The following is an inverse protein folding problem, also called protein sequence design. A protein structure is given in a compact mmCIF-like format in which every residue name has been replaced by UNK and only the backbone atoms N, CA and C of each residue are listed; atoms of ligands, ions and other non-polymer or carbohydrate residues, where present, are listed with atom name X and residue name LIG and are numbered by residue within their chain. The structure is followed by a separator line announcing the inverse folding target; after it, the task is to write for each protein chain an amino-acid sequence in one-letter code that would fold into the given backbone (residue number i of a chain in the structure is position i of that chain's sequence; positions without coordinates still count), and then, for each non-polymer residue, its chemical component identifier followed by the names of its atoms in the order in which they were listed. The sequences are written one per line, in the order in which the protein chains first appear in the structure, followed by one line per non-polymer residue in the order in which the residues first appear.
data_IF_084125259709
#
_entry.id   IF_084125259709
#
_cell.length_a   1.000
_cell.length_b   1.000
_cell.length_c   1.000
_cell.angle_alpha   90.00
_cell.angle_beta   90.00
_cell.angle_gamma   90.00
#
_symmetry.space_group_name_H-M   'P 1'
#
loop_
_entity.id
_entity.type
_entity.pdbx_description
1 polymer ?
#
# COMPACT_ATOMS: atom_id res chain seq x y z
N UNK A 1 2.34 18.56 16.51
CA UNK A 1 3.10 17.19 16.05
C UNK A 1 2.89 16.26 17.05
N UNK A 2 2.25 15.29 17.85
CA UNK A 2 2.30 14.56 18.55
C UNK A 2 3.40 13.42 18.27
N UNK A 3 4.69 14.55 18.88
CA UNK A 3 5.72 13.05 19.34
C UNK A 3 4.93 12.26 19.88
N UNK A 4 4.49 10.41 19.83
CA UNK A 4 4.45 9.50 20.57
C UNK A 4 5.89 8.42 21.10
N UNK A 5 6.21 9.56 22.20
CA UNK A 5 7.21 9.07 23.10
C UNK A 5 7.12 7.37 23.49
N UNK A 6 8.55 6.86 23.12
CA UNK A 6 8.07 5.64 23.56
C UNK A 6 7.77 4.89 24.98
N UNK A 7 7.08 4.25 24.80
CA UNK A 7 7.00 3.80 26.64
C UNK A 7 8.02 3.24 27.12
N UNK A 8 7.35 2.99 28.28
CA UNK A 8 8.69 2.46 29.54
C UNK A 8 8.81 1.10 28.94
N UNK A 9 7.88 -0.02 28.41
CA UNK A 9 8.09 -1.36 28.11
C UNK A 9 8.99 -1.23 26.90
N UNK A 10 8.76 -0.51 26.15
CA UNK A 10 9.25 -0.93 24.52
C UNK A 10 10.88 -0.52 25.24
N UNK A 11 11.16 0.94 26.05
CA UNK A 11 12.23 0.89 26.37
C UNK A 11 12.96 0.06 26.78
N UNK A 12 11.96 -0.54 28.26
CA UNK A 12 13.25 -2.07 28.37
C UNK A 12 13.24 -3.28 27.70
N UNK A 13 12.76 -3.02 26.82
CA UNK A 13 12.95 -4.24 26.02
C UNK A 13 13.59 -3.83 25.52
N UNK A 14 14.39 -2.53 24.18
CA UNK A 14 15.05 -2.49 24.14
C UNK A 14 16.37 -2.14 24.33
N UNK A 15 16.22 -2.05 25.82
CA UNK A 15 18.02 -1.66 26.24
C UNK A 15 18.13 -3.47 26.34
N UNK A 16 17.39 -4.02 26.91
CA UNK A 16 17.82 -5.73 26.83
C UNK A 16 18.57 -6.17 25.66
N UNK A 17 17.84 -6.00 24.55
CA UNK A 17 18.19 -6.59 23.24
C UNK A 17 19.87 -5.80 22.85
N UNK A 18 19.98 -4.49 23.34
CA UNK A 18 21.39 -4.09 23.35
C UNK A 18 22.52 -4.58 24.52
N UNK A 19 21.86 -4.81 25.78
CA UNK A 19 22.80 -5.68 26.29
C UNK A 19 23.55 -6.84 25.86
N UNK A 20 22.16 -7.66 25.24
CA UNK A 20 22.40 -9.32 24.90
C UNK A 20 23.59 -8.80 23.77
N UNK A 21 23.26 -7.75 22.89
CA UNK A 21 24.04 -7.74 21.38
C UNK A 21 25.13 -8.08 22.24
N UNK A 22 25.10 -6.67 23.27
CA UNK A 22 27.09 -6.03 23.82
C UNK A 22 27.59 -7.27 24.20
N UNK A 23 27.19 -8.07 25.21
CA UNK A 23 27.19 -9.60 25.36
C UNK A 23 28.00 -10.71 24.39
N UNK A 24 27.09 -11.00 23.26
CA UNK A 24 27.76 -11.36 22.25
C UNK A 24 28.79 -10.87 21.47
N UNK A 25 29.01 -9.46 21.38
CA UNK A 25 29.71 -9.24 20.87
C UNK A 25 31.45 -9.42 21.07
N UNK A 26 31.49 -9.77 22.44
CA UNK A 26 32.97 -10.03 22.69
C UNK A 26 33.49 -9.02 23.36
N UNK A 27 32.56 -7.41 22.94
CA UNK A 27 33.64 -6.54 23.43
C UNK A 27 34.27 -6.66 24.53
N UNK A 28 35.81 -5.94 24.50
CA UNK A 28 36.40 -5.48 25.82
C UNK A 28 36.45 -4.62 26.73
N UNK A 29 36.79 -3.81 27.81
CA UNK A 29 36.40 -3.14 28.31
C UNK A 29 37.09 -1.64 27.75
N UNK A 30 38.50 -1.47 26.88
CA UNK A 30 39.14 -0.64 26.29
C UNK A 30 38.08 -0.25 25.07
N UNK A 31 37.71 -1.10 24.57
CA UNK A 31 37.02 -1.13 22.89
C UNK A 31 35.61 -0.29 23.55
N UNK A 32 34.70 -1.07 24.43
CA UNK A 32 33.69 -0.19 24.92
C UNK A 32 33.81 1.40 25.47
N UNK A 33 34.73 1.62 26.12
CA UNK A 33 35.20 2.95 26.37
C UNK A 33 35.98 4.07 25.18
N UNK A 34 35.99 3.07 23.93
CA UNK A 34 36.52 3.95 22.52
C UNK A 34 35.07 3.70 22.16
N UNK A 35 34.14 3.21 21.64
CA UNK A 35 33.20 3.59 21.24
C UNK A 35 32.19 4.77 22.11
N UNK A 36 32.53 4.56 23.66
CA UNK A 36 32.07 5.64 23.94
C UNK A 36 32.36 7.01 23.74
N UNK A 37 33.59 6.86 23.48
CA UNK A 37 34.15 8.67 23.14
C UNK A 37 33.53 8.72 21.95
N UNK A 38 33.18 7.88 20.45
CA UNK A 38 32.44 8.22 19.32
C UNK A 38 31.13 8.48 19.89
N UNK A 39 30.13 8.31 20.58
CA UNK A 39 28.73 7.90 21.31
C UNK A 39 28.09 8.86 19.87
N UNK A 40 28.02 9.88 19.79
CA UNK A 40 27.44 10.89 18.68
C UNK A 40 27.13 9.98 17.50
N UNK A 41 28.30 9.33 17.55
CA UNK A 41 28.31 8.38 15.50
C UNK A 41 27.62 7.25 16.08
N UNK A 42 27.94 6.42 17.07
CA UNK A 42 27.05 5.45 17.36
C UNK A 42 25.43 5.84 17.27
N UNK A 43 24.76 7.10 17.91
CA UNK A 43 23.80 7.48 18.13
C UNK A 43 23.34 7.67 16.65
N UNK A 44 24.12 8.13 15.79
CA UNK A 44 23.49 8.64 14.56
C UNK A 44 23.22 7.15 13.71
N UNK A 45 24.15 5.89 13.88
CA UNK A 45 24.48 4.97 13.08
C UNK A 45 22.77 4.08 13.79
N UNK A 46 22.86 3.99 15.20
CA UNK A 46 22.03 3.08 15.75
C UNK A 46 20.67 3.89 15.56
N UNK A 47 20.30 5.07 15.00
CA UNK A 47 19.04 6.04 14.54
C UNK A 47 18.69 5.43 13.08
N UNK A 48 19.96 5.44 12.16
CA UNK A 48 19.58 5.03 10.63
C UNK A 48 19.04 3.48 10.80
N UNK A 49 20.06 2.64 11.80
CA UNK A 49 19.67 1.21 11.68
C UNK A 49 18.49 1.07 11.94
N UNK A 50 17.88 1.46 13.33
CA UNK A 50 16.82 1.41 13.33
C UNK A 50 15.59 1.73 12.69
N UNK A 51 15.88 2.94 12.55
CA UNK A 51 14.94 3.76 11.16
C UNK A 51 14.81 2.47 9.76
N UNK A 52 15.90 2.18 9.17
CA UNK A 52 16.55 1.25 8.43
C UNK A 52 15.18 -0.28 8.68
N UNK A 53 15.38 -0.42 9.98
CA UNK A 53 14.80 -1.82 10.29
C UNK A 53 13.62 -1.82 11.07
N UNK A 54 13.10 -0.77 11.49
CA UNK A 54 11.55 -0.45 11.90
C UNK A 54 10.94 -0.54 10.54
N UNK A 55 11.25 -0.25 9.64
CA UNK A 55 10.53 -0.22 8.37
C UNK A 55 10.90 -1.64 7.60
N UNK A 56 10.97 -2.65 8.32
CA UNK A 56 10.31 -3.94 7.20
C UNK A 56 9.25 -4.67 8.15
N UNK A 57 8.04 -3.93 7.43
CA UNK A 57 6.94 -4.57 7.91
C UNK A 57 7.11 -6.09 6.64
N UNK A 58 7.78 -7.11 7.41
CA UNK A 58 8.01 -8.39 6.63
C UNK A 58 6.92 -8.99 6.48
N UNK A 59 5.70 -8.84 6.11
CA UNK A 59 4.03 -8.79 6.38
C UNK A 59 3.89 -8.91 4.76
N UNK A 60 4.59 -7.80 3.84
CA UNK A 60 4.13 -7.50 2.58
C UNK A 60 5.73 -7.80 1.27
N UNK A 61 5.41 -8.35 0.11
CA UNK A 61 6.35 -8.13 -0.42
C UNK A 61 5.69 -8.22 -1.91
N UNK A 62 6.69 -7.83 -2.82
CA UNK A 62 6.43 -7.49 -4.14
C UNK A 62 6.29 -8.74 -4.80
N UNK A 63 4.81 -9.07 -5.74
CA UNK A 63 4.39 -9.76 -6.37
C UNK A 63 4.36 -9.87 -7.50
N UNK A 64 4.15 -8.44 -8.44
CA UNK A 64 4.31 -7.97 -9.42
C UNK A 64 4.69 -6.70 -9.84
N UNK A 65 5.51 -6.35 -10.79
CA UNK A 65 5.91 -5.02 -11.28
C UNK A 65 4.73 -4.61 -12.36
N UNK A 66 4.27 -3.81 -12.32
CA UNK A 66 2.57 -3.28 -13.45
C UNK A 66 3.16 -2.40 -14.40
N UNK A 67 4.22 -1.76 -14.45
CA UNK A 67 4.69 -0.45 -14.96
C UNK A 67 3.70 0.65 -14.49
N UNK A 68 3.64 1.40 -15.41
CA UNK A 68 2.81 2.76 -15.89
C UNK A 68 1.45 2.20 -16.31
N UNK A 69 0.75 2.66 -15.55
CA UNK A 69 -0.88 2.98 -15.98
C UNK A 69 -0.88 4.27 -16.44
N UNK A 70 -1.88 4.76 -17.87
CA UNK A 70 -2.01 6.03 -18.15
C UNK A 70 -3.39 6.33 -18.04
N UNK A 71 -3.98 7.07 -17.64
CA UNK A 71 -5.62 8.27 -17.55
C UNK A 71 -5.74 8.04 -18.81
N UNK A 72 -6.51 7.79 -19.49
CA UNK A 72 -7.24 8.22 -21.07
C UNK A 72 -7.41 9.34 -21.07
N UNK A 73 -7.20 9.81 -22.76
CA UNK A 73 -7.23 11.56 -23.10
C UNK A 73 -8.94 11.51 -22.72
N UNK A 74 -9.93 10.69 -23.48
CA UNK A 74 -11.39 11.01 -23.20
C UNK A 74 -11.83 9.95 -21.53
N UNK A 75 -10.81 10.52 -20.46
CA UNK A 75 -11.64 10.24 -19.07
C UNK A 75 -12.41 11.16 -18.29
N UNK A 76 -13.26 11.19 -18.04
CA UNK A 76 -14.45 12.15 -17.46
C UNK A 76 -14.84 11.30 -16.13
N UNK A 77 -14.04 11.88 -14.82
CA UNK A 77 -14.33 11.36 -13.53
C UNK A 77 -16.11 11.50 -13.27
N UNK A 78 -16.38 10.27 -12.73
CA UNK A 78 -18.28 9.95 -12.92
C UNK A 78 -18.84 10.29 -13.69
N UNK A 79 -18.20 9.42 -14.87
CA UNK A 79 -19.04 9.43 -16.03
C UNK A 79 -18.86 7.33 -16.79
N UNK A 80 -17.42 7.22 -15.82
CA UNK A 80 -17.09 5.95 -16.22
C UNK A 80 -17.66 4.43 -16.10
N UNK A 81 -18.01 4.53 -14.90
CA UNK A 81 -18.32 3.04 -14.19
C UNK A 81 -19.68 2.98 -14.51
N UNK A 82 -20.55 3.90 -14.72
CA UNK A 82 -22.18 3.39 -15.51
C UNK A 82 -21.77 3.11 -16.53
N UNK A 83 -20.86 3.52 -17.39
CA UNK A 83 -20.55 3.24 -18.81
C UNK A 83 -19.80 1.68 -19.19
N UNK A 84 -19.45 1.02 -17.95
CA UNK A 84 -18.43 -0.29 -18.26
C UNK A 84 -19.52 -1.24 -19.22
N UNK A 85 -19.01 -2.03 -19.92
CA UNK A 85 -19.43 -3.34 -20.44
C UNK A 85 -19.15 -4.37 -19.13
N UNK A 86 -20.27 -4.72 -18.31
CA UNK A 86 -20.09 -5.18 -17.65
C UNK A 86 -20.04 -6.80 -17.82
N UNK A 87 -20.10 -7.30 -18.82
CA UNK A 87 -20.44 -8.31 -19.50
C UNK A 87 -18.93 -8.75 -20.10
N UNK A 88 -18.04 -7.98 -19.80
CA UNK A 88 -16.42 -8.76 -19.65
C UNK A 88 -15.95 -9.34 -18.09
N UNK A 89 -16.98 -9.62 -17.49
CA UNK A 89 -16.28 -9.65 -15.95
C UNK A 89 -17.57 -10.77 -16.05
N UNK A 90 -16.93 -12.06 -15.44
CA UNK A 90 -17.67 -13.32 -14.66
C UNK A 90 -18.82 -12.76 -13.38
N UNK A 91 -18.21 -11.66 -12.59
CA UNK A 91 -19.11 -10.82 -11.84
C UNK A 91 -18.72 -9.62 -11.33
N UNK A 92 -19.64 -8.96 -11.33
CA UNK A 92 -19.59 -7.28 -11.51
C UNK A 92 -20.37 -6.98 -10.07
N UNK A 93 -19.64 -6.46 -9.22
CA UNK A 93 -20.72 -5.72 -8.04
C UNK A 93 -22.13 -4.50 -8.82
N UNK A 94 -22.91 -4.22 -8.50
CA UNK A 94 -23.91 -3.76 -9.15
C UNK A 94 -23.70 -1.59 -8.76
N UNK A 95 -23.13 -1.94 -7.21
CA UNK A 95 -23.09 -0.98 -6.93
C UNK A 95 -21.81 -0.11 -6.86
N UNK A 96 -21.06 -0.92 -7.76
CA UNK A 96 -19.79 0.06 -9.10
C UNK A 96 -20.53 1.14 -9.77
N UNK A 97 -20.93 1.95 -9.51
CA UNK A 97 -21.68 3.21 -10.00
C UNK A 97 -20.96 4.70 -9.96
N UNK A 98 -21.06 5.16 -10.49
CA UNK A 98 -20.45 6.37 -10.44
C UNK A 98 -20.88 7.37 -9.25
N UNK A 99 -22.24 7.58 -9.04
CA UNK A 99 -22.46 8.35 -7.71
C UNK A 99 -22.02 7.72 -6.42
N UNK A 100 -21.74 6.21 -6.63
CA UNK A 100 -21.65 5.69 -5.27
C UNK A 100 -19.83 6.44 -5.10
N UNK A 101 -19.13 6.59 -5.86
CA UNK A 101 -17.47 6.70 -6.16
C UNK A 101 -17.24 8.27 -6.17
N UNK A 102 -18.00 9.60 -6.33
CA UNK A 102 -18.39 10.42 -6.69
C UNK A 102 -17.31 11.04 -5.98
N UNK A 103 -16.70 11.11 -5.05
CA UNK A 103 -16.04 11.76 -3.72
C UNK A 103 -14.20 11.18 -3.25
N UNK A 104 -13.54 10.71 -4.67
CA UNK A 104 -12.41 10.04 -4.20
C UNK A 104 -11.09 10.70 -3.32
N UNK A 105 -10.10 10.22 -2.98
CA UNK A 105 -9.04 11.37 -2.46
C UNK A 105 -8.30 12.40 -3.20
N UNK A 106 -8.04 11.58 -4.51
CA UNK A 106 -7.68 12.34 -5.89
C UNK A 106 -8.57 12.17 -6.82
N UNK A 107 -8.93 12.99 -7.91
CA UNK A 107 -9.57 13.22 -8.88
C UNK A 107 -8.42 13.19 -9.83
N UNK A 108 -8.18 11.82 -10.82
CA UNK A 108 -7.70 11.44 -11.71
C UNK A 108 -7.60 12.27 -13.16
N UNK A 109 -6.67 13.14 -14.11
CA UNK A 109 -6.89 14.57 -14.69
C UNK A 109 -6.73 13.02 -16.16
N UNK A 110 -6.93 13.52 -17.22
CA UNK A 110 -6.62 12.94 -18.29
C UNK A 110 -4.63 13.15 -18.66
N UNK A 111 -3.96 11.87 -19.24
CA UNK A 111 -2.95 12.23 -19.41
C UNK A 111 -2.04 11.56 -18.33
N UNK A 112 -2.59 12.15 -16.76
CA UNK A 112 -2.02 11.37 -15.27
C UNK A 112 -1.74 10.22 -15.60
N UNK A 113 -0.40 9.94 -14.99
CA UNK A 113 0.91 8.43 -15.08
C UNK A 113 1.12 8.47 -13.68
N UNK A 114 0.85 7.16 -13.30
CA UNK A 114 0.65 6.29 -12.12
C UNK A 114 1.67 5.36 -12.41
N UNK A 115 2.76 4.69 -11.57
CA UNK A 115 3.57 3.56 -11.51
C UNK A 115 2.99 2.75 -10.64
N UNK A 116 2.49 1.45 -10.87
CA UNK A 116 1.54 1.08 -10.21
C UNK A 116 2.59 -0.38 -9.72
N UNK A 117 2.44 -1.33 -8.56
CA UNK A 117 3.36 -2.65 -8.42
C UNK A 117 2.03 -3.09 -6.96
N UNK A 118 2.33 -3.84 -7.53
CA UNK A 118 1.25 -5.48 -6.67
C UNK A 118 2.10 -6.19 -5.37
N UNK A 119 1.53 -6.00 -4.22
CA UNK A 119 2.20 -6.25 -2.95
C UNK A 119 1.05 -7.46 -2.65
N UNK A 120 2.13 -8.66 -2.16
CA UNK A 120 0.98 -9.80 -1.59
C UNK A 120 1.44 -9.72 -0.12
N UNK A 121 0.74 -10.08 1.16
CA UNK A 121 1.17 -10.53 2.17
C UNK A 121 1.53 -11.92 2.18
N UNK A 122 2.77 -11.98 3.08
CA UNK A 122 3.49 -13.46 3.51
C UNK A 122 3.71 -13.40 4.94
N UNK A 123 3.24 -12.52 5.80
CA UNK A 123 3.20 -13.17 7.34
C UNK A 123 2.05 -14.05 7.38
N UNK A 124 1.85 -14.62 8.21
CA UNK A 124 0.86 -15.57 8.80
C UNK A 124 -0.57 -15.04 9.60
N UNK A 125 -1.67 -15.12 9.36
CA UNK A 125 -3.23 -14.13 9.42
C UNK A 125 -3.28 -13.40 8.64
N UNK A 126 -4.35 -12.93 9.38
CA UNK A 126 -4.95 -11.24 8.26
C UNK A 126 -4.23 -10.24 8.63
N UNK A 127 -4.16 -9.15 8.13
CA UNK A 127 -4.35 -8.10 7.98
C UNK A 127 -5.49 -6.96 8.08
N UNK A 128 -5.23 -6.03 8.88
CA UNK A 128 -6.47 -4.88 9.06
C UNK A 128 -6.28 -3.74 7.43
N UNK A 129 -6.94 -2.86 6.83
CA UNK A 129 -6.78 -1.81 6.06
C UNK A 129 -6.10 -0.72 6.44
N UNK A 130 -6.11 -0.76 7.59
CA UNK A 130 -5.06 0.11 8.66
C UNK A 130 -3.55 -0.36 8.25
N UNK A 131 -3.06 -1.41 8.40
CA UNK A 131 -1.74 -2.20 8.13
C UNK A 131 -1.59 -1.65 6.92
N UNK A 132 -2.34 -2.23 5.66
CA UNK A 132 -2.23 -2.15 4.34
C UNK A 132 -1.88 -0.27 3.65
N UNK A 133 -2.79 0.41 4.44
CA UNK A 133 -2.19 1.76 4.16
C UNK A 133 -1.18 2.32 4.62
N UNK A 134 -0.97 1.77 5.83
CA UNK A 134 0.20 2.07 6.53
C UNK A 134 1.61 1.76 5.84
N UNK A 135 1.51 0.56 5.35
CA UNK A 135 2.77 0.29 4.66
C UNK A 135 2.60 0.63 3.11
N UNK A 136 1.31 1.34 2.34
CA UNK A 136 1.18 2.03 1.63
C UNK A 136 1.71 3.42 1.42
N UNK A 137 1.49 4.02 2.45
CA UNK A 137 2.18 5.36 2.61
C UNK A 137 3.81 5.56 3.21
N UNK A 138 4.02 4.73 3.50
CA UNK A 138 5.52 4.33 3.50
C UNK A 138 6.35 3.96 2.15
N UNK A 139 5.66 3.84 1.01
CA UNK A 139 6.47 4.07 -0.06
C UNK A 139 5.45 5.19 -0.58
N UNK A 140 5.22 5.93 -0.09
CA UNK A 140 4.65 7.12 -1.09
C UNK A 140 3.41 6.80 -1.84
N UNK A 141 2.41 6.57 -1.69
CA UNK A 141 1.47 6.04 -2.60
C UNK A 141 0.43 7.05 -2.54
N UNK A 142 -0.16 6.90 -3.77
CA UNK A 142 -1.29 7.79 -3.90
C UNK A 142 -2.70 6.81 -3.33
N UNK A 143 -3.67 7.31 -3.39
CA UNK A 143 -5.29 6.42 -3.85
C UNK A 143 -6.02 6.39 -4.39
N UNK A 144 -5.97 5.98 -4.95
CA UNK A 144 -6.69 6.33 -6.22
C UNK A 144 -8.41 5.39 -6.09
N UNK A 145 -8.59 4.39 -5.58
CA UNK A 145 -9.76 4.17 -5.34
C UNK A 145 -10.25 3.33 -6.31
N UNK A 146 -11.20 3.48 -6.72
CA UNK A 146 -12.10 2.63 -8.10
C UNK A 146 -11.28 3.09 -9.43
N UNK A 147 -10.92 4.64 -9.54
CA UNK A 147 -10.47 4.65 -10.89
C UNK A 147 -8.87 3.85 -11.20
N UNK A 148 -8.44 3.59 -9.89
CA UNK A 148 -6.89 3.08 -9.93
C UNK A 148 -7.13 1.38 -10.02
N UNK A 149 -8.24 1.24 -9.51
CA UNK A 149 -8.79 -0.54 -9.86
C UNK A 149 -8.99 -0.76 -11.76
N UNK A 150 -10.17 0.22 -11.64
CA UNK A 150 -10.42 0.06 -13.15
C UNK A 150 -9.32 0.47 -14.34
N UNK A 151 -8.39 1.51 -14.02
CA UNK A 151 -7.04 1.61 -15.17
C UNK A 151 -6.54 0.37 -15.01
N UNK A 152 -5.95 -0.44 -14.25
CA UNK A 152 -5.01 -1.65 -13.60
C UNK A 152 -5.86 -2.63 -14.81
N UNK A 153 -7.01 -2.83 -14.46
CA UNK A 153 -8.04 -3.59 -15.40
C UNK A 153 -7.69 -3.32 -17.01
N UNK A 154 -8.15 -2.68 -17.28
CA UNK A 154 -8.01 -2.17 -18.80
C UNK A 154 -7.05 -1.81 -19.17
N UNK A 155 -5.68 -1.62 -18.56
CA UNK A 155 -4.11 -2.02 -19.24
C UNK A 155 -3.75 -2.78 -18.77
N UNK A 156 -3.84 -3.35 -17.75
CA UNK A 156 -2.75 -4.71 -17.15
C UNK A 156 -3.26 -5.77 -16.72
N UNK A 157 -4.52 -6.03 -17.01
CA UNK A 157 -5.38 -7.46 -16.41
C UNK A 157 -4.42 -8.56 -17.03
N UNK A 158 -3.84 -8.92 -17.86
CA UNK A 158 -3.09 -9.64 -18.69
C UNK A 158 -1.71 -10.18 -18.31
N UNK A 159 -1.66 -8.93 -17.15
CA UNK A 159 -0.16 -9.06 -16.33
C UNK A 159 -0.72 -9.19 -15.04
N UNK A 160 -1.88 -10.02 -14.74
CA UNK A 160 -2.33 -9.83 -12.89
C UNK A 160 -1.76 -11.16 -12.56
N UNK A 161 -1.03 -11.91 -11.62
CA UNK A 161 -1.32 -13.35 -11.39
C UNK A 161 -2.61 -13.97 -10.83
N UNK A 162 -2.88 -14.51 -11.16
CA UNK A 162 -4.47 -15.59 -11.09
C UNK A 162 -4.29 -15.68 -9.89
N UNK A 163 -5.63 -16.33 -9.55
CA UNK A 163 -6.24 -16.82 -7.69
C UNK A 163 -6.01 -15.67 -6.65
N UNK A 164 -6.35 -14.05 -7.18
CA UNK A 164 -5.84 -13.09 -6.63
C UNK A 164 -6.62 -12.11 -6.52
N UNK A 165 -7.04 -11.32 -5.34
CA UNK A 165 -8.00 -10.34 -5.05
C UNK A 165 -6.98 -8.85 -5.25
N UNK A 166 -7.18 -7.91 -6.11
CA UNK A 166 -6.37 -6.77 -6.32
C UNK A 166 -6.86 -5.39 -6.00
N UNK A 167 -6.78 -5.14 -4.83
CA UNK A 167 -7.51 -4.32 -4.09
C UNK A 167 -6.61 -3.00 -4.35
N UNK A 168 -7.40 -1.59 -4.75
CA UNK A 168 -7.44 -0.19 -4.81
C UNK A 168 -7.52 0.38 -4.30
N UNK A 169 -7.10 0.99 -2.96
CA UNK A 169 -7.43 2.17 -1.70
C UNK A 169 -7.83 3.23 -1.96
N UNK A 170 -8.46 4.04 -1.28
CA UNK A 170 -8.89 5.11 -1.01
C UNK A 170 -8.38 5.97 0.39
N UNK A 171 -8.40 6.79 0.79
CA UNK A 171 -8.79 7.26 2.40
C UNK A 171 -10.14 7.12 2.56
N UNK A 172 -9.83 6.12 4.03
CA UNK A 172 -11.03 6.05 5.10
C UNK A 172 -12.20 6.88 4.39
N UNK A 173 -12.27 7.79 4.39
CA UNK A 173 -13.42 8.83 4.86
C UNK A 173 -13.71 9.32 3.49
N UNK A 174 -13.27 9.11 2.12
CA UNK A 174 -13.91 8.95 0.97
C UNK A 174 -14.46 7.64 0.35
N UNK A 175 -14.13 6.76 0.85
CA UNK A 175 -14.66 5.21 0.72
C UNK A 175 -16.35 5.57 0.20
N UNK A 176 -16.64 5.23 -0.16
CA UNK A 176 -18.33 4.31 -0.28
C UNK A 176 -18.73 3.98 0.68
N UNK A 177 -19.33 4.73 1.55
CA UNK A 177 -20.17 4.01 2.43
C UNK A 177 -21.72 3.11 2.00
N UNK A 178 -21.83 1.95 2.72
CA UNK A 178 -22.92 1.21 1.69
C UNK A 178 -23.95 1.74 2.84
N UNK A 179 -25.30 1.12 2.55
CA UNK A 179 -26.44 1.11 3.36
C UNK A 179 -26.31 0.00 4.61
N UNK A 180 -25.75 -0.56 4.88
CA UNK A 180 -25.54 -1.25 6.35
C UNK A 180 -24.34 -0.37 7.08
N UNK A 181 -23.64 0.67 6.46
CA UNK A 181 -22.76 1.73 6.94
C UNK A 181 -21.46 0.59 7.18
N UNK A 182 -20.95 0.15 6.14
CA UNK A 182 -19.86 -0.02 5.86
C UNK A 182 -19.08 0.60 4.53
N UNK A 183 -17.73 0.75 4.46
CA UNK A 183 -16.97 0.92 3.57
C UNK A 183 -16.52 0.41 3.02
N UNK A 184 -16.14 0.54 1.62
CA UNK A 184 -16.33 -0.24 0.12
C UNK A 184 -14.96 -0.05 -0.27
N UNK A 185 -14.22 -1.27 -0.39
CA UNK A 185 -13.08 -1.37 -1.18
C UNK A 185 -13.24 -2.22 -2.16
N UNK A 186 -12.91 -1.15 -3.33
CA UNK A 186 -13.02 -2.17 -4.82
C UNK A 186 -11.92 -2.87 -5.10
N UNK A 187 -11.94 -3.91 -5.77
CA UNK A 187 -10.95 -4.73 -6.04
C UNK A 187 -11.66 -5.67 -7.34
N UNK A 188 -10.55 -6.16 -8.24
CA UNK A 188 -10.32 -7.24 -9.10
C UNK A 188 -10.27 -8.31 -8.48
N UNK A 189 -11.04 -9.19 -9.09
CA UNK A 189 -9.88 -10.48 -8.85
C UNK A 189 -9.71 -11.14 -10.26
N UNK A 190 -8.80 -11.59 -10.40
CA UNK A 190 -7.90 -12.65 -11.44
C UNK A 190 -8.33 -13.65 -11.21
N UNK A 191 -9.18 -14.84 -11.12
CA UNK A 191 -9.57 -15.55 -10.82
C UNK A 191 -8.63 -16.66 -11.54
N UNK A 192 -8.52 -18.43 -11.22
CA UNK A 192 -7.83 -19.28 -11.79
C UNK A 192 -7.95 -19.98 -13.13
N UNK A 193 -9.32 -19.70 -14.06
CA UNK A 193 -9.73 -19.69 -15.53
C UNK A 193 -9.13 -18.52 -16.09
N UNK A 194 -8.79 -17.61 -16.00
CA UNK A 194 -8.05 -16.17 -16.85
C UNK A 194 -9.02 -15.39 -16.46
N UNK A 195 -10.61 -15.76 -15.82
CA UNK A 195 -11.98 -14.34 -15.76
C UNK A 195 -11.56 -13.74 -14.65
N UNK A 196 -12.53 -12.61 -15.06
CA UNK A 196 -12.43 -10.94 -14.20
C UNK A 196 -13.51 -11.22 -13.50
N UNK A 197 -13.65 -11.14 -12.28
CA UNK A 197 -14.43 -10.33 -11.18
C UNK A 197 -14.22 -9.00 -10.98
N UNK A 198 -15.28 -8.12 -10.61
CA UNK A 198 -15.25 -6.65 -10.17
C UNK A 198 -15.91 -6.90 -8.79
N UNK A 199 -15.32 -6.62 -7.87
CA UNK A 199 -16.11 -6.72 -6.60
C UNK A 199 -15.52 -5.53 -5.32
N UNK A 200 -16.60 -5.42 -4.66
CA UNK A 200 -16.24 -4.26 -3.37
C UNK A 200 -16.30 -4.91 -2.03
N UNK A 201 -14.63 -5.00 -1.50
CA UNK A 201 -14.84 -5.64 -0.19
C UNK A 201 -14.60 -4.80 0.50
N UNK A 202 -14.42 -5.00 2.04
CA UNK A 202 -14.78 -4.34 3.48
C UNK A 202 -13.68 -3.79 4.44
N UNK A 203 -13.65 -2.27 4.06
CA UNK A 203 -12.47 -1.68 4.84
C UNK A 203 -12.60 -2.24 6.47
N UNK A 204 -13.58 -2.18 7.04
CA UNK A 204 -13.30 -2.51 8.48
C UNK A 204 -13.41 -4.27 8.76
N UNK A 205 -12.69 -4.83 7.49
CA UNK A 205 -12.41 -6.36 7.29
C UNK A 205 -11.41 -6.77 7.56
N UNK A 206 -11.20 -7.36 8.23
CA UNK A 206 -9.28 -8.27 7.80
C UNK A 206 -9.18 -8.86 6.48
N UNK A 207 -7.82 -8.78 6.19
CA UNK A 207 -7.91 -9.03 4.71
C UNK A 207 -7.16 -10.60 4.98
N UNK A 208 -6.71 -11.41 4.26
CA UNK A 208 -5.82 -12.50 3.77
C UNK A 208 -5.06 -12.13 2.88
N UNK A 209 -4.10 -13.55 3.09
CA UNK A 209 -3.23 -13.22 1.73
C UNK A 209 -3.44 -13.72 0.51
N UNK A 210 -4.88 -13.82 -0.29
CA UNK A 210 -5.36 -13.48 -1.38
C UNK A 210 -5.80 -12.45 -1.63
N UNK A 211 -5.80 -11.28 -0.52
CA UNK A 211 -5.90 -9.90 -0.77
C UNK A 211 -4.79 -9.24 -1.21
N UNK A 212 -4.58 -8.55 -2.38
CA UNK A 212 -3.19 -8.27 -3.36
C UNK A 212 -3.45 -6.45 -3.11
N UNK A 213 -2.42 -5.93 -2.71
CA UNK A 213 -2.80 -4.55 -2.25
C UNK A 213 -1.87 -3.69 -3.85
N UNK A 214 -2.99 -2.64 -4.55
CA UNK A 214 -2.28 -2.41 -5.45
C UNK A 214 -2.08 -0.93 -5.43
N UNK A 215 -0.86 -0.52 -5.48
CA UNK A 215 0.12 0.23 -5.06
C UNK A 215 0.03 1.34 -6.21
N UNK A 216 -0.30 2.53 -5.86
CA UNK A 216 -0.14 3.60 -6.95
C UNK A 216 1.55 4.50 -6.31
N UNK A 217 2.33 5.01 -7.07
CA UNK A 217 2.86 6.53 -7.12
C UNK A 217 2.86 6.88 -8.20
N UNK A 218 2.72 8.44 -7.69
CA UNK A 218 3.16 9.42 -8.89
C UNK A 218 4.81 8.98 -9.72
N UNK A 219 4.90 8.99 -10.91
CA UNK A 219 6.21 9.26 -11.26
C UNK A 219 6.74 10.41 -10.76
N UNK A 220 8.20 10.11 -10.76
CA UNK A 220 9.15 11.61 -10.64
C UNK A 220 8.99 11.98 -11.47
N UNK A 221 8.70 13.55 -10.94
CA UNK A 221 8.89 14.36 -11.84
C UNK A 221 9.85 15.05 -12.44
N UNK A 222 10.24 14.56 -13.73
CA UNK A 222 11.25 15.29 -14.21
C UNK A 222 11.81 16.75 -13.83
N UNK A 223 12.93 17.00 -12.68
CA UNK A 223 13.43 18.35 -12.24
C UNK A 223 14.15 18.92 -13.64
N UNK A 224 12.79 19.63 -14.25
CA UNK A 224 13.20 20.41 -14.88
C UNK A 224 14.61 21.10 -15.55
N UNK A 225 15.64 20.46 -16.29
CA UNK A 225 16.68 20.73 -16.54
C UNK A 225 16.14 21.84 -17.65
N UNK A 226 15.56 23.15 -17.76
CA UNK A 226 15.70 23.78 -18.67
C UNK A 226 16.93 24.36 -19.05
N UNK A 227 17.48 23.52 -20.36
CA UNK A 227 18.51 24.06 -21.41
C UNK A 227 18.99 25.45 -21.78
#
# INVERSE_FOLDING_TARGET
MITEKITSGQKKTLLRVLEDAVDASGLTKDQTTEILKVGNLVQADLKISLIKHSISNKRFELLVDLGIVTVPENYVHGKQLDSLNRKEFYYFNEDIIDANFSNPTRILKPGDKLWVRAFKQVSLGSTTSEDRMEFSAKMNAVYPGIQGAYLVYQQKCDQLPKRYWYCSFDEKERLWKDTDGHRRVPNVHADSSGDFEFYLGYFESDWDGHSIILLFCDMPTEVGLST
#
